data_IF_231072776995
#
_entry.id   IF_231072776995
#
_cell.length_a   1.000
_cell.length_b   1.000
_cell.length_c   1.000
_cell.angle_alpha   90.00
_cell.angle_beta   90.00
_cell.angle_gamma   90.00
#
_symmetry.space_group_name_H-M   'P 1'
#
loop_
_entity.id
_entity.type
_entity.pdbx_description
1 polymer ?
#
# COMPACT_ATOMS: atom_id res chain seq x y z
N UNK A 1 28.55 -16.14 16.09
CA UNK A 1 27.96 -14.37 16.65
C UNK A 1 26.82 -14.36 15.89
N UNK A 2 25.59 -13.98 16.41
CA UNK A 2 24.26 -14.00 16.26
C UNK A 2 23.60 -12.92 16.78
N UNK A 3 22.92 -11.50 15.98
CA UNK A 3 21.87 -10.97 16.72
C UNK A 3 20.77 -10.63 16.42
N UNK A 4 19.81 -9.75 17.34
CA UNK A 4 18.29 -10.39 16.60
C UNK A 4 18.24 -8.59 16.99
N UNK A 5 16.98 -8.43 16.10
CA UNK A 5 16.44 -6.90 15.78
C UNK A 5 15.07 -7.06 15.90
N UNK A 6 14.42 -5.94 16.85
CA UNK A 6 13.08 -5.92 16.94
C UNK A 6 12.79 -4.61 15.55
N UNK A 7 11.60 -4.95 14.93
CA UNK A 7 11.25 -4.09 13.89
C UNK A 7 9.77 -3.47 14.61
N UNK A 8 9.99 -1.68 14.50
CA UNK A 8 8.49 -0.99 14.93
C UNK A 8 8.92 -0.24 13.48
N UNK A 9 8.30 -0.19 12.50
CA UNK A 9 8.43 1.45 11.67
C UNK A 9 7.11 2.42 12.04
N UNK A 10 6.01 2.10 13.11
CA UNK A 10 5.48 3.88 13.54
C UNK A 10 6.28 3.98 14.39
N UNK A 11 7.53 4.07 15.39
CA UNK A 11 8.17 4.55 16.42
C UNK A 11 9.60 5.65 15.26
N UNK A 12 9.71 4.85 14.03
CA UNK A 12 10.19 5.88 13.07
C UNK A 12 9.79 6.89 12.75
N UNK A 13 8.44 7.25 12.88
CA UNK A 13 7.76 8.61 12.49
C UNK A 13 7.67 9.44 13.50
N UNK A 14 8.32 9.06 14.39
CA UNK A 14 8.28 9.74 16.27
C UNK A 14 9.38 10.75 16.05
N UNK A 15 10.50 9.44 15.81
CA UNK A 15 11.60 9.66 17.06
C UNK A 15 13.26 9.94 15.66
N UNK A 16 12.81 9.35 14.29
CA UNK A 16 13.37 9.29 13.33
C UNK A 16 12.87 9.15 11.87
N UNK A 17 12.31 10.57 11.76
CA UNK A 17 11.58 10.69 10.56
C UNK A 17 11.76 11.00 9.45
N UNK A 18 13.80 11.39 9.08
CA UNK A 18 14.10 11.41 7.98
C UNK A 18 14.45 9.92 7.39
N UNK A 19 14.85 9.45 8.56
CA UNK A 19 15.32 7.53 7.78
C UNK A 19 14.12 7.38 7.31
N UNK A 20 12.36 7.05 7.64
CA UNK A 20 11.81 6.93 7.18
C UNK A 20 11.19 7.72 6.23
N UNK A 21 11.34 8.58 5.65
CA UNK A 21 11.31 9.26 4.71
C UNK A 21 11.99 8.94 3.38
N UNK A 22 13.47 8.86 4.13
CA UNK A 22 14.41 8.29 2.88
C UNK A 22 14.70 6.84 2.53
N UNK A 23 13.80 6.04 2.92
CA UNK A 23 13.72 4.93 2.98
C UNK A 23 12.24 4.68 2.45
N UNK A 24 11.11 5.54 2.51
CA UNK A 24 10.77 5.35 1.63
C UNK A 24 10.08 6.13 -0.03
N UNK A 25 11.15 7.26 0.21
CA UNK A 25 11.74 7.53 -1.30
C UNK A 25 12.57 6.42 -1.91
N UNK A 26 13.40 5.92 -1.71
CA UNK A 26 13.88 4.91 -2.10
C UNK A 26 12.91 3.90 -2.75
N UNK A 27 12.49 3.61 -1.79
CA UNK A 27 11.39 2.12 -2.19
C UNK A 27 10.62 3.12 -3.15
N UNK A 28 10.18 3.78 -3.12
CA UNK A 28 9.38 4.46 -4.51
C UNK A 28 9.90 4.83 -5.78
N UNK A 29 11.38 5.32 -5.77
CA UNK A 29 12.27 5.20 -6.52
C UNK A 29 12.44 3.93 -7.87
N UNK A 30 12.58 2.83 -6.66
CA UNK A 30 12.57 1.15 -7.04
C UNK A 30 11.15 0.97 -7.79
N UNK A 31 10.19 1.86 -7.49
CA UNK A 31 8.82 1.06 -8.27
C UNK A 31 9.00 2.10 -9.05
N UNK A 32 9.31 3.42 -9.59
CA UNK A 32 9.09 3.86 -10.40
C UNK A 32 10.57 3.70 -11.78
N UNK A 33 11.44 2.95 -11.59
CA UNK A 33 12.16 1.80 -12.12
C UNK A 33 11.78 1.03 -12.70
N UNK A 34 11.01 0.27 -11.97
CA UNK A 34 10.13 -1.25 -12.29
C UNK A 34 10.84 -2.13 -11.75
N UNK A 35 11.57 -2.07 -10.58
CA UNK A 35 12.40 -2.81 -9.71
C UNK A 35 11.38 -3.59 -8.76
N UNK A 36 10.76 -2.70 -8.27
CA UNK A 36 9.14 -3.30 -7.43
C UNK A 36 8.12 -3.48 -8.11
N UNK A 37 7.19 -4.35 -8.08
CA UNK A 37 5.77 -4.58 -9.04
C UNK A 37 4.83 -4.10 -7.68
N UNK A 38 4.08 -3.64 -7.71
CA UNK A 38 2.95 -4.20 -6.45
C UNK A 38 1.83 -5.29 -7.03
N UNK A 39 1.74 -6.30 -6.24
CA UNK A 39 0.58 -6.75 -6.84
C UNK A 39 -0.80 -6.07 -5.97
N UNK A 40 -1.94 -6.02 -7.04
CA UNK A 40 -2.98 -5.19 -6.35
C UNK A 40 -4.36 -6.53 -6.90
N UNK A 41 -4.03 -7.20 -5.18
CA UNK A 41 -4.90 -8.82 -5.67
C UNK A 41 -6.66 -7.97 -5.14
N UNK A 42 -6.97 -7.39 -5.04
CA UNK A 42 -8.48 -6.74 -4.75
C UNK A 42 -8.64 -5.03 -4.82
N UNK A 43 -9.92 -4.92 -5.91
CA UNK A 43 -10.20 -3.50 -5.99
C UNK A 43 -11.63 -2.89 -5.07
N UNK A 44 -11.94 -2.48 -4.37
CA UNK A 44 -13.23 -2.30 -3.95
C UNK A 44 -13.59 -1.14 -3.94
N UNK A 45 -15.31 -0.82 -3.98
CA UNK A 45 -15.10 0.83 -4.22
C UNK A 45 -15.21 1.18 -2.53
N UNK A 46 -15.72 2.26 -2.41
CA UNK A 46 -15.41 2.79 -0.99
C UNK A 46 -16.97 2.27 -0.08
N UNK A 47 -17.96 2.18 -1.01
CA UNK A 47 -19.13 1.98 -0.16
C UNK A 47 -18.84 0.29 -0.01
N UNK A 48 -17.50 -0.26 -0.49
CA UNK A 48 -17.90 -1.69 -0.30
C UNK A 48 -16.48 -1.76 0.72
N UNK A 49 -15.91 -1.45 1.40
CA UNK A 49 -14.55 -1.08 2.31
C UNK A 49 -15.17 -2.34 3.42
N UNK A 50 -16.28 -2.76 3.44
CA UNK A 50 -16.86 -4.17 4.56
C UNK A 50 -16.42 -4.83 3.94
N UNK A 51 -16.45 -5.54 2.52
CA UNK A 51 -15.84 -6.65 1.86
C UNK A 51 -14.12 -6.80 1.77
N UNK A 52 -13.70 -5.67 1.45
CA UNK A 52 -12.50 -5.42 1.75
C UNK A 52 -11.62 -6.32 2.64
N UNK A 53 -12.44 -5.38 3.84
CA UNK A 53 -11.81 -5.87 5.57
C UNK A 53 -12.36 -7.73 5.68
N UNK A 54 -13.36 -7.90 4.99
CA UNK A 54 -14.08 -9.33 4.63
C UNK A 54 -12.97 -10.43 4.54
N UNK A 55 -12.36 -9.94 2.82
CA UNK A 55 -11.15 -10.68 2.12
C UNK A 55 -10.43 -10.47 2.88
N UNK A 56 -9.69 -9.45 3.55
CA UNK A 56 -8.41 -9.55 4.55
C UNK A 56 -8.31 -10.51 5.77
N UNK A 57 -9.61 -10.71 6.14
CA UNK A 57 -9.84 -11.28 7.56
C UNK A 57 -9.98 -12.78 6.86
N UNK A 58 -10.36 -13.35 5.67
CA UNK A 58 -10.70 -14.56 5.27
C UNK A 58 -8.97 -14.89 4.95
N UNK A 59 -8.39 -13.88 4.81
CA UNK A 59 -6.83 -14.11 3.97
C UNK A 59 -7.00 -14.75 2.44
N UNK A 60 -8.17 -13.75 1.99
CA UNK A 60 -8.30 -14.22 0.42
C UNK A 60 -7.24 -13.41 -0.62
N UNK A 61 -6.52 -12.51 0.26
CA UNK A 61 -6.01 -11.76 -0.30
C UNK A 61 -4.61 -11.54 -0.35
N UNK A 62 -4.09 -12.24 -1.66
CA UNK A 62 -2.44 -12.14 -1.96
C UNK A 62 -2.03 -10.68 -2.63
N UNK A 63 -1.44 -10.11 -1.85
CA UNK A 63 -0.71 -8.44 -2.23
C UNK A 63 -1.54 -7.49 -1.16
N UNK A 64 -1.89 -6.52 -2.14
CA UNK A 64 -3.02 -5.27 -1.61
C UNK A 64 -4.06 -5.37 -2.06
N UNK A 65 -5.21 -4.69 -1.05
CA UNK A 65 -6.25 -4.40 -1.56
C UNK A 65 -5.90 -2.84 -1.63
N UNK A 66 -6.41 -2.34 -2.55
CA UNK A 66 -7.29 -0.80 -3.09
C UNK A 66 -8.58 -0.63 -2.98
N UNK A 67 -9.24 0.58 -2.41
CA UNK A 67 -10.06 1.27 -2.06
C UNK A 67 -10.00 2.20 -3.31
N UNK A 68 -11.11 1.98 -4.08
CA UNK A 68 -11.43 3.32 -5.35
C UNK A 68 -12.31 4.21 -4.79
N UNK A 69 -11.84 5.24 -5.16
CA UNK A 69 -12.72 6.82 -4.96
C UNK A 69 -13.06 6.97 -6.13
N UNK A 70 -14.47 6.75 -6.98
CA UNK A 70 -14.88 6.72 -8.25
C UNK A 70 -14.98 8.27 -8.37
N UNK A 71 -14.45 9.24 -8.72
CA UNK A 71 -15.26 10.13 -9.28
C UNK A 71 -16.35 10.25 -10.72
N UNK A 72 -17.28 9.55 -10.52
CA UNK A 72 -17.93 8.88 -11.85
C UNK A 72 -18.04 9.83 -13.13
N UNK A 73 -17.60 11.05 -12.72
CA UNK A 73 -18.01 12.46 -13.58
C UNK A 73 -17.16 12.87 -14.78
N UNK A 74 -15.79 12.13 -14.60
CA UNK A 74 -14.80 12.43 -15.68
C UNK A 74 -14.31 11.35 -16.89
N UNK A 75 -14.84 10.04 -16.23
CA UNK A 75 -13.95 8.79 -17.16
C UNK A 75 -14.64 8.82 -18.54
N UNK A 76 -15.90 9.24 -18.31
CA UNK A 76 -16.50 8.96 -19.80
C UNK A 76 -16.72 10.10 -20.89
N UNK A 77 -15.94 11.22 -20.77
CA UNK A 77 -15.98 12.21 -21.88
C UNK A 77 -14.31 12.39 -22.56
N UNK A 78 -13.36 11.29 -22.60
CA UNK A 78 -12.43 11.25 -23.68
C UNK A 78 -12.57 9.58 -23.57
N UNK A 79 -13.15 9.34 -24.89
CA UNK A 79 -13.09 7.63 -25.74
C UNK A 79 -13.87 7.47 -26.62
#
# INVERSE_FOLDING_TARGET
NWTVHGFYWGSYRIHEPHVLEESLNEILSWVAKGLISVNISHSFSLREANLAFAAIKRRQVIGKVVITFDDQREAKSKL
#
